data_IF_533778235939
#
_entry.id   IF_533778235939
#
_cell.length_a   1.000
_cell.length_b   1.000
_cell.length_c   1.000
_cell.angle_alpha   90.00
_cell.angle_beta   90.00
_cell.angle_gamma   90.00
#
_symmetry.space_group_name_H-M   'P 1'
#
loop_
_entity.id
_entity.type
_entity.pdbx_description
1 polymer ?
#
# COMPACT_ATOMS: atom_id res chain seq x y z
N UNK A 1 29.72 -35.60 -47.25
CA UNK A 1 28.32 -35.46 -46.76
C UNK A 1 28.57 -35.11 -44.97
N UNK A 2 29.62 -36.05 -44.21
CA UNK A 2 29.31 -36.10 -43.35
C UNK A 2 30.00 -34.89 -42.16
N UNK A 3 30.69 -34.15 -42.66
CA UNK A 3 31.09 -33.32 -42.24
C UNK A 3 29.81 -31.74 -41.69
N UNK A 4 28.76 -31.75 -43.01
CA UNK A 4 28.01 -30.93 -43.20
C UNK A 4 26.94 -31.41 -41.97
N UNK A 5 26.15 -32.62 -41.84
CA UNK A 5 25.69 -33.12 -40.91
C UNK A 5 26.37 -32.59 -39.47
N UNK A 6 27.71 -32.87 -39.30
CA UNK A 6 27.97 -32.78 -38.03
C UNK A 6 27.65 -31.40 -37.72
N UNK A 7 28.18 -30.33 -38.59
CA UNK A 7 28.13 -28.97 -38.17
C UNK A 7 26.57 -28.60 -37.92
N UNK A 8 25.55 -29.10 -38.48
CA UNK A 8 24.14 -29.04 -38.73
C UNK A 8 23.45 -29.20 -36.97
N UNK A 9 23.95 -30.53 -37.21
CA UNK A 9 23.70 -31.12 -35.16
C UNK A 9 24.29 -30.51 -34.67
N UNK A 10 25.70 -29.85 -34.52
CA UNK A 10 25.72 -29.12 -33.42
C UNK A 10 25.62 -27.74 -33.48
N UNK A 11 24.78 -27.06 -35.05
CA UNK A 11 24.32 -25.65 -34.84
C UNK A 11 22.59 -25.78 -33.95
N UNK A 12 22.40 -27.07 -34.24
CA UNK A 12 20.88 -27.29 -33.97
C UNK A 12 20.81 -27.31 -32.29
N UNK A 13 21.59 -28.19 -31.75
CA UNK A 13 21.96 -28.59 -30.28
C UNK A 13 22.32 -27.12 -29.25
N UNK A 14 23.06 -26.60 -29.85
CA UNK A 14 23.07 -24.99 -29.89
C UNK A 14 22.00 -24.11 -29.59
N UNK A 15 21.14 -24.34 -31.24
CA UNK A 15 20.06 -23.62 -30.75
C UNK A 15 18.99 -23.82 -29.70
N UNK A 16 18.96 -25.37 -29.44
CA UNK A 16 18.20 -26.01 -28.63
C UNK A 16 18.91 -25.31 -27.59
N UNK A 17 19.56 -25.68 -26.75
CA UNK A 17 20.71 -25.25 -25.85
C UNK A 17 20.06 -23.81 -25.48
N UNK A 18 20.34 -22.53 -26.45
CA UNK A 18 19.96 -21.10 -26.32
C UNK A 18 18.49 -21.20 -25.81
N UNK A 19 17.54 -21.85 -26.53
CA UNK A 19 16.16 -21.55 -26.33
C UNK A 19 15.66 -22.55 -25.08
N UNK A 20 16.28 -23.25 -24.30
CA UNK A 20 16.37 -23.75 -23.19
C UNK A 20 17.19 -23.47 -21.86
N UNK A 21 18.18 -22.47 -22.53
CA UNK A 21 18.54 -21.31 -21.54
C UNK A 21 17.59 -20.17 -21.40
N UNK A 22 16.73 -20.15 -22.29
CA UNK A 22 15.72 -18.86 -22.56
C UNK A 22 14.41 -19.48 -21.64
N UNK A 23 14.55 -20.18 -20.66
CA UNK A 23 12.94 -20.55 -19.41
C UNK A 23 12.87 -18.86 -19.40
N UNK A 24 10.75 -18.56 -19.56
CA UNK A 24 10.79 -17.28 -19.45
C UNK A 24 10.74 -16.38 -17.71
N UNK A 25 11.85 -17.00 -17.26
CA UNK A 25 11.92 -16.52 -15.88
C UNK A 25 13.32 -15.45 -15.68
N UNK A 26 13.91 -15.18 -16.79
CA UNK A 26 15.34 -14.90 -16.65
C UNK A 26 15.86 -14.07 -17.58
N UNK A 27 15.01 -13.57 -18.48
CA UNK A 27 15.75 -12.11 -19.29
C UNK A 27 15.86 -11.13 -18.60
N UNK A 28 15.60 -11.16 -17.19
CA UNK A 28 16.92 -10.12 -16.73
C UNK A 28 18.51 -9.80 -16.77
N UNK A 29 18.81 -11.07 -17.00
CA UNK A 29 20.17 -10.87 -16.81
C UNK A 29 20.85 -11.02 -17.95
N UNK A 30 20.32 -9.16 -18.65
CA UNK A 30 21.25 -9.22 -19.97
C UNK A 30 20.40 -8.33 -20.56
N UNK A 31 19.76 -7.68 -19.89
CA UNK A 31 18.69 -6.43 -20.19
C UNK A 31 19.55 -4.98 -19.98
N UNK A 32 20.06 -4.45 -21.20
CA UNK A 32 20.82 -3.22 -21.24
C UNK A 32 19.66 -1.88 -20.34
N UNK A 33 20.78 -0.87 -19.93
CA UNK A 33 20.09 -0.04 -18.96
C UNK A 33 18.95 0.44 -19.05
N UNK A 34 18.58 0.56 -20.61
CA UNK A 34 17.50 0.77 -20.96
C UNK A 34 16.33 0.20 -20.72
N UNK A 35 16.20 -1.02 -21.07
CA UNK A 35 15.04 -2.09 -20.98
C UNK A 35 15.15 -2.15 -19.11
N UNK A 36 15.64 -2.00 -18.55
CA UNK A 36 15.42 -2.09 -17.12
C UNK A 36 14.57 -1.10 -16.58
N UNK A 37 14.84 0.21 -17.38
CA UNK A 37 13.69 1.12 -17.24
C UNK A 37 12.25 1.46 -17.82
N UNK A 38 12.12 0.49 -18.78
CA UNK A 38 11.03 0.28 -19.56
C UNK A 38 10.82 -0.68 -18.47
N UNK A 39 11.09 -1.39 -18.21
CA UNK A 39 10.38 -2.19 -17.40
C UNK A 39 9.73 -1.69 -15.84
N UNK A 40 10.29 -0.77 -15.37
CA UNK A 40 10.03 0.30 -14.29
C UNK A 40 8.61 1.20 -14.91
N UNK A 41 9.22 1.60 -16.30
CA UNK A 41 7.94 2.66 -16.57
C UNK A 41 6.72 2.04 -16.85
N UNK A 42 6.97 0.48 -17.24
CA UNK A 42 5.37 -0.40 -17.50
C UNK A 42 5.26 -0.48 -16.20
N UNK A 43 5.61 -0.51 -15.28
CA UNK A 43 5.23 -0.78 -13.65
C UNK A 43 4.36 0.21 -13.34
N UNK A 44 4.88 1.70 -13.45
CA UNK A 44 4.41 2.79 -13.30
C UNK A 44 3.02 3.09 -13.79
N UNK A 45 3.07 2.89 -15.14
CA UNK A 45 1.68 2.95 -15.70
C UNK A 45 0.43 2.04 -15.31
N UNK A 46 1.32 0.69 -14.66
CA UNK A 46 0.24 -0.52 -14.63
C UNK A 46 -0.30 0.12 -12.72
N UNK A 47 0.85 0.68 -12.31
CA UNK A 47 -0.12 1.33 -10.70
C UNK A 47 -0.81 2.44 -11.19
N UNK A 48 -0.60 3.47 -12.04
CA UNK A 48 -1.13 4.36 -12.13
C UNK A 48 -2.66 3.81 -12.63
N UNK A 49 -2.82 2.96 -13.71
CA UNK A 49 -4.00 2.33 -14.22
C UNK A 49 -4.72 1.66 -13.36
N UNK A 50 -4.42 1.06 -12.29
CA UNK A 50 -4.61 0.24 -11.00
C UNK A 50 -5.53 1.99 -10.09
N UNK A 51 -4.60 2.90 -9.76
CA UNK A 51 -5.35 4.10 -9.09
C UNK A 51 -6.29 4.35 -10.20
N UNK A 52 -6.48 4.84 -10.92
CA UNK A 52 -7.13 5.08 -12.24
C UNK A 52 -8.61 4.35 -11.73
N UNK A 53 -8.30 3.23 -12.11
CA UNK A 53 -9.97 2.37 -12.07
C UNK A 53 -10.40 2.17 -10.68
N UNK A 54 -9.56 2.33 -9.75
CA UNK A 54 -9.84 2.58 -8.43
C UNK A 54 -10.41 3.78 -8.19
N UNK A 55 -10.20 5.11 -8.58
CA UNK A 55 -10.76 6.58 -8.32
C UNK A 55 -11.79 6.50 -9.10
N UNK A 56 -12.12 5.74 -10.46
CA UNK A 56 -13.07 6.07 -11.26
C UNK A 56 -14.18 4.86 -10.83
N UNK A 57 -14.16 3.87 -9.86
CA UNK A 57 -14.89 2.86 -9.66
C UNK A 57 -15.43 3.95 -7.85
N UNK A 58 -15.03 4.95 -7.95
CA UNK A 58 -15.84 5.48 -6.26
C UNK A 58 -16.47 7.13 -7.14
N UNK A 59 -16.56 7.01 -8.46
CA UNK A 59 -17.70 8.29 -8.77
C UNK A 59 -18.96 7.85 -8.95
N UNK A 60 -19.44 7.06 -8.34
CA UNK A 60 -21.25 7.02 -8.16
C UNK A 60 -21.70 8.06 -7.55
N UNK A 61 -21.18 9.13 -6.89
CA UNK A 61 -21.42 9.85 -6.69
C UNK A 61 -21.51 11.35 -7.04
N UNK A 62 -22.49 12.39 -7.19
CA UNK A 62 -22.57 13.50 -7.66
C UNK A 62 -22.00 14.30 -7.26
N UNK A 63 -20.97 15.12 -7.66
CA UNK A 63 -20.07 16.32 -7.33
C UNK A 63 -18.88 16.96 -6.72
N UNK A 64 -17.92 16.79 -7.45
CA UNK A 64 -17.14 17.40 -7.45
C UNK A 64 -15.37 17.28 -8.32
N UNK A 65 -15.83 17.92 -9.86
CA UNK A 65 -15.30 17.94 -10.54
C UNK A 65 -14.41 19.03 -10.59
N UNK A 66 -13.34 19.17 -10.08
CA UNK A 66 -12.39 20.49 -10.32
C UNK A 66 -10.66 19.88 -10.63
N UNK A 67 -10.28 19.75 -11.74
CA UNK A 67 -8.80 19.67 -11.87
C UNK A 67 -8.21 20.32 -11.10
N UNK A 68 -7.39 20.43 -10.21
CA UNK A 68 -6.60 21.63 -9.48
C UNK A 68 -4.74 21.27 -10.49
N UNK A 69 -5.08 22.26 -11.17
CA UNK A 69 -3.73 22.54 -11.48
C UNK A 69 -3.81 24.26 -11.97
N UNK A 70 -3.41 24.93 -11.02
CA UNK A 70 -3.03 26.43 -10.98
C UNK A 70 -1.96 26.85 -10.06
N UNK A 71 -0.37 26.68 -10.05
CA UNK A 71 0.23 27.39 -9.14
C UNK A 71 0.28 28.78 -9.11
N UNK A 72 -0.90 29.47 -8.30
CA UNK A 72 0.07 31.01 -8.45
C UNK A 72 -0.86 31.48 -6.85
N UNK A 73 0.18 32.06 -6.02
CA UNK A 73 0.09 32.69 -4.99
C UNK A 73 -1.29 33.52 -4.83
N UNK A 74 -2.26 33.00 -3.46
CA UNK A 74 -2.34 34.06 -2.43
C UNK A 74 -3.66 33.84 -1.61
N UNK A 75 -3.55 33.56 -0.01
CA UNK A 75 -4.33 33.45 0.71
C UNK A 75 -5.76 32.75 1.10
N UNK A 76 -5.84 31.87 1.84
CA UNK A 76 -7.26 31.56 2.61
C UNK A 76 -7.38 30.20 2.40
N UNK A 77 -7.36 29.67 3.68
CA UNK A 77 -8.37 28.87 4.20
C UNK A 77 -8.92 27.74 3.96
N UNK A 78 -8.76 26.48 4.73
CA UNK A 78 -9.15 25.05 4.56
C UNK A 78 -8.75 23.94 4.29
N UNK A 79 -7.77 23.10 4.95
CA UNK A 79 -7.40 21.84 4.47
C UNK A 79 -8.60 20.93 4.43
N UNK A 80 -8.02 19.30 3.57
CA UNK A 80 -8.83 18.36 3.87
C UNK A 80 -7.94 16.93 3.34
N UNK A 81 -7.49 16.58 4.49
CA UNK A 81 -6.83 15.08 4.20
C UNK A 81 -8.06 13.71 4.00
N UNK A 82 -7.60 12.99 3.03
CA UNK A 82 -8.65 11.90 2.66
C UNK A 82 -7.69 10.60 2.09
N UNK A 83 -7.92 9.98 2.60
CA UNK A 83 -8.16 8.43 3.55
C UNK A 83 -7.83 7.19 3.23
N UNK A 84 -7.15 6.64 4.11
CA UNK A 84 -6.65 5.36 3.97
C UNK A 84 -7.92 4.14 4.44
N UNK A 85 -8.45 3.88 3.28
CA UNK A 85 -9.69 3.31 3.67
C UNK A 85 -8.61 1.46 4.32
N UNK A 86 -8.98 1.23 5.22
CA UNK A 86 -9.32 -0.16 6.06
C UNK A 86 -10.03 -0.80 6.66
N UNK A 87 -10.80 -1.98 5.54
CA UNK A 87 -11.91 -2.94 5.63
C UNK A 87 -11.82 -3.55 7.16
N UNK A 88 -12.74 -3.69 7.83
CA UNK A 88 -12.55 -4.36 8.64
C UNK A 88 -14.12 -4.40 9.44
N UNK A 89 -15.11 -5.36 8.73
CA UNK A 89 -16.50 -5.67 8.58
C UNK A 89 -16.80 -5.92 10.39
N UNK A 90 -17.79 -4.61 10.88
CA UNK A 90 -18.09 -5.38 12.44
C UNK A 90 -19.60 -4.16 12.32
N UNK A 91 -20.37 -4.40 12.24
CA UNK A 91 -21.78 -4.19 12.80
C UNK A 91 -21.92 -3.28 13.64
N UNK A 92 -22.38 -2.56 13.33
CA UNK A 92 -23.46 -1.17 14.24
C UNK A 92 -23.67 -0.05 13.68
N UNK A 93 -24.99 0.25 14.04
CA UNK A 93 -26.21 1.52 13.35
C UNK A 93 -25.26 2.47 12.77
N UNK A 94 -26.13 2.67 11.93
CA UNK A 94 -25.98 4.21 11.13
C UNK A 94 -26.33 5.44 11.89
N UNK A 95 -25.91 5.65 13.24
CA UNK A 95 -25.99 6.85 13.99
C UNK A 95 -24.72 7.38 14.66
N UNK A 96 -23.70 6.16 14.82
CA UNK A 96 -22.95 6.33 15.62
C UNK A 96 -21.86 7.13 14.51
N UNK A 97 -22.12 7.08 12.98
CA UNK A 97 -21.05 7.38 12.16
C UNK A 97 -20.19 8.80 12.64
N UNK A 98 -20.84 9.69 12.78
CA UNK A 98 -20.83 11.38 13.34
C UNK A 98 -19.88 11.59 14.18
N UNK A 99 -20.34 10.96 15.12
CA UNK A 99 -19.53 10.60 16.58
C UNK A 99 -18.41 10.15 16.70
N UNK A 100 -17.80 9.05 15.61
CA UNK A 100 -16.87 7.88 15.17
C UNK A 100 -15.74 9.28 14.17
N UNK A 101 -16.50 9.54 13.41
CA UNK A 101 -15.67 10.78 12.74
C UNK A 101 -15.17 12.06 13.37
N UNK A 102 -16.01 12.85 14.67
CA UNK A 102 -15.55 13.86 15.22
C UNK A 102 -14.43 13.17 16.14
N UNK A 103 -14.76 11.69 16.41
CA UNK A 103 -13.48 11.37 17.18
C UNK A 103 -12.03 11.03 16.50
N UNK A 104 -11.99 10.41 15.56
CA UNK A 104 -11.13 10.55 14.32
C UNK A 104 -10.54 11.54 14.27
N UNK A 105 -11.03 12.93 13.79
CA UNK A 105 -10.68 13.93 13.62
C UNK A 105 -9.95 14.58 14.38
N UNK A 106 -10.24 14.39 15.85
CA UNK A 106 -9.91 15.15 17.01
C UNK A 106 -8.64 14.41 17.54
N UNK A 107 -8.78 12.84 17.35
CA UNK A 107 -7.60 12.37 17.22
C UNK A 107 -6.00 12.60 16.31
N UNK A 108 -6.64 12.97 14.75
CA UNK A 108 -5.42 13.25 14.07
C UNK A 108 -4.97 14.46 14.53
N UNK A 109 -5.66 15.86 14.98
CA UNK A 109 -5.50 16.97 15.44
C UNK A 109 -4.57 16.78 16.45
N UNK A 110 -4.70 16.16 17.69
CA UNK A 110 -4.24 16.06 19.00
C UNK A 110 -2.84 15.04 18.11
N UNK A 111 -2.52 14.73 17.04
CA UNK A 111 -1.46 14.00 17.14
C UNK A 111 -0.79 14.82 16.36
N UNK A 112 -1.14 15.50 14.98
CA UNK A 112 -0.43 16.82 14.56
C UNK A 112 0.38 17.99 15.92
N UNK A 113 -0.90 18.21 16.91
CA UNK A 113 -0.16 18.85 17.85
C UNK A 113 0.71 18.26 19.21
N UNK A 114 0.61 17.41 19.92
CA UNK A 114 0.91 17.08 20.85
C UNK A 114 0.80 15.49 21.11
N UNK A 115 1.73 14.87 20.23
CA UNK A 115 1.55 13.15 20.70
C UNK A 115 0.97 12.99 21.83
N UNK A 116 1.74 13.02 23.01
CA UNK A 116 1.32 12.93 24.34
C UNK A 116 -0.44 13.34 24.76
N UNK A 117 -0.97 14.43 24.22
CA UNK A 117 -2.27 14.58 24.66
C UNK A 117 -3.25 13.93 23.73
N UNK A 118 -2.42 13.02 22.67
CA UNK A 118 -3.74 12.07 21.65
C UNK A 118 -3.28 10.89 22.08
N UNK A 119 -2.40 10.58 22.69
CA UNK A 119 -1.87 8.99 24.05
C UNK A 119 -3.05 9.64 25.39
N UNK A 120 -2.74 10.86 25.69
CA UNK A 120 -4.10 10.22 26.68
C UNK A 120 -5.23 10.44 26.23
N UNK A 121 -5.49 11.30 24.85
CA UNK A 121 -6.97 11.42 24.48
C UNK A 121 -7.62 9.90 24.51
N UNK A 122 -6.51 9.08 23.96
CA UNK A 122 -7.24 7.35 23.19
C UNK A 122 -6.80 6.92 24.76
N UNK A 123 -6.40 6.99 26.18
CA UNK A 123 -6.31 6.36 27.10
C UNK A 123 -7.80 6.59 27.67
N UNK A 124 -7.91 8.30 27.83
CA UNK A 124 -9.37 8.22 28.61
C UNK A 124 -10.39 7.44 27.50
N UNK A 125 -10.31 7.41 26.33
CA UNK A 125 -10.98 6.58 26.13
C UNK A 125 -11.26 4.96 25.69
N UNK A 126 -9.70 4.36 26.20
CA UNK A 126 -10.01 2.97 26.32
C UNK A 126 -8.91 2.48 25.14
N UNK A 127 -8.27 3.25 24.65
CA UNK A 127 -7.65 2.70 23.20
C UNK A 127 -6.01 3.44 23.70
N UNK A 128 -5.29 2.63 22.64
CA UNK A 128 -3.47 2.85 22.84
C UNK A 128 -3.28 2.58 21.91
N UNK A 129 -1.73 3.25 21.59
CA UNK A 129 -0.94 2.86 20.14
C UNK A 129 0.13 1.73 20.92
N UNK A 130 -0.23 1.11 19.34
CA UNK A 130 1.03 -0.46 19.73
C UNK A 130 1.82 -0.10 18.22
N UNK A 131 2.95 -0.50 18.14
CA UNK A 131 3.49 -0.26 17.07
C UNK A 131 3.47 -1.72 16.41
N UNK A 132 3.25 -1.69 15.17
CA UNK A 132 2.80 -2.50 14.21
C UNK A 132 3.34 -4.26 14.86
N UNK A 133 4.85 -3.95 14.62
CA UNK A 133 5.85 -5.04 15.04
C UNK A 133 5.35 -5.62 16.00
N UNK A 134 4.93 -5.33 16.92
CA UNK A 134 3.39 -6.28 17.83
C UNK A 134 2.51 -6.68 17.54
N UNK A 135 1.93 -6.26 16.40
CA UNK A 135 0.60 -7.20 16.01
C UNK A 135 0.73 -8.66 15.70
N UNK A 136 1.98 -9.61 15.38
CA UNK A 136 1.77 -10.65 15.21
C UNK A 136 2.03 -11.68 16.28
N UNK A 137 2.77 -10.90 17.19
CA UNK A 137 2.91 -11.22 18.77
C UNK A 137 1.29 -11.54 19.46
N UNK A 138 0.72 -10.45 19.27
CA UNK A 138 -0.71 -10.37 20.01
C UNK A 138 -1.33 -11.67 19.31
N UNK A 139 -1.38 -11.30 17.65
CA UNK A 139 -2.16 -12.26 16.83
C UNK A 139 -2.14 -13.49 17.09
N UNK A 140 -1.02 -14.15 17.60
CA UNK A 140 -0.51 -15.91 17.67
C UNK A 140 -0.94 -16.17 19.63
N UNK A 141 -0.48 -15.10 19.98
CA UNK A 141 -0.93 -15.43 21.67
C UNK A 141 -2.54 -15.35 21.95
N UNK A 142 -3.49 -15.89 20.49
CA UNK A 142 -5.19 -16.15 21.01
C UNK A 142 -4.96 -17.53 21.54
N UNK A 143 -4.75 -17.67 22.77
CA UNK A 143 -4.42 -18.98 23.50
C UNK A 143 -3.36 -19.14 25.07
N UNK A 144 -3.06 -17.47 25.34
CA UNK A 144 -3.14 -17.36 26.94
C UNK A 144 -3.23 -15.81 27.23
N UNK A 145 -4.52 -16.04 27.76
CA UNK A 145 -4.92 -15.30 28.42
C UNK A 145 -4.61 -14.61 30.01
N UNK A 146 -3.65 -13.59 30.90
CA UNK A 146 -3.85 -13.22 31.84
C UNK A 146 -2.61 -13.47 32.04
N UNK A 147 -1.87 -12.41 32.16
CA UNK A 147 -0.25 -11.78 33.06
C UNK A 147 -0.52 -10.26 33.30
N UNK A 148 -0.77 -9.87 34.31
CA UNK A 148 -1.01 -8.50 35.46
C UNK A 148 0.10 -7.88 35.49
N UNK A 149 0.08 -6.41 35.13
CA UNK A 149 0.74 -5.73 35.51
C UNK A 149 0.52 -4.98 36.90
N UNK A 150 1.54 -5.05 37.71
CA UNK A 150 1.78 -4.30 39.43
C UNK A 150 1.57 -3.08 38.56
N UNK A 151 0.58 -2.01 39.46
CA UNK A 151 0.13 -0.96 39.98
C UNK A 151 1.62 -0.94 41.10
N UNK A 152 3.07 0.16 40.59
CA UNK A 152 3.43 -0.05 41.81
C UNK A 152 3.14 1.92 42.29
N UNK A 153 2.79 2.49 43.07
CA UNK A 153 2.85 3.84 43.77
C UNK A 153 4.06 4.57 43.45
#
# INVERSE_FOLDING_TARGET
>A
MKIKLRREKISDRMKNCKTLSLIPIRKIHRADKASVLDEIIDYVKFLQLQLKVLSMSRLGAPGAVLPLLAESQTEGCHGQPLSAATNAQGLLDTQDSEDALAFEEEVVKLMETSITSAMQYLQNKGLCLMPVALAPAISTQKGASGAATPRER
#
